data_IF_779325093310
#
_entry.id   IF_779325093310
#
_cell.length_a   1.000
_cell.length_b   1.000
_cell.length_c   1.000
_cell.angle_alpha   90.00
_cell.angle_beta   90.00
_cell.angle_gamma   90.00
#
_symmetry.space_group_name_H-M   'P 1'
#
loop_
_entity.id
_entity.type
_entity.pdbx_description
1 polymer ?
#
# COMPACT_ATOMS: atom_id res chain seq x y z
N UNK A 1 -14.19 -8.45 -15.48
CA UNK A 1 -13.85 -6.96 -15.14
C UNK A 1 -12.95 -6.76 -14.00
N UNK A 2 -11.86 -6.09 -13.69
CA UNK A 2 -11.30 -5.77 -12.36
C UNK A 2 -12.54 -5.14 -11.48
N UNK A 3 -13.01 -5.43 -10.18
CA UNK A 3 -14.35 -5.18 -9.64
C UNK A 3 -13.46 -3.81 -8.58
N UNK A 4 -12.41 -4.16 -8.43
CA UNK A 4 -11.64 -2.50 -7.49
C UNK A 4 -10.21 -2.28 -8.60
N UNK A 5 -10.55 -0.97 -8.26
CA UNK A 5 -9.77 0.38 -9.09
C UNK A 5 -8.89 0.91 -7.63
N UNK A 6 -7.61 0.55 -7.74
CA UNK A 6 -6.58 2.33 -7.04
C UNK A 6 -6.54 3.50 -8.04
N UNK A 7 -7.41 4.07 -7.12
CA UNK A 7 -7.56 5.67 -7.31
C UNK A 7 -5.85 6.31 -7.20
N UNK A 8 -5.95 6.33 -5.72
CA UNK A 8 -4.83 6.92 -5.88
C UNK A 8 -3.76 6.58 -4.49
N UNK A 9 -2.38 6.75 -4.02
CA UNK A 9 -1.67 6.65 -2.73
C UNK A 9 -1.02 8.31 -2.57
N UNK A 10 -1.35 8.80 -1.44
CA UNK A 10 -0.54 9.73 -1.13
C UNK A 10 0.22 9.53 -0.22
N UNK A 11 1.78 9.99 -0.51
CA UNK A 11 2.60 9.56 0.79
C UNK A 11 2.40 11.15 1.39
N UNK A 12 2.55 10.72 2.80
CA UNK A 12 2.72 11.47 3.79
C UNK A 12 3.93 11.79 4.90
N UNK A 13 4.18 12.50 5.79
CA UNK A 13 6.00 12.78 6.36
C UNK A 13 6.88 12.27 5.48
N UNK A 14 7.31 13.08 4.58
CA UNK A 14 8.20 12.76 3.72
C UNK A 14 9.01 13.97 3.38
N UNK A 15 10.29 13.87 3.34
CA UNK A 15 11.13 13.44 3.72
C UNK A 15 11.34 13.35 5.72
N UNK A 16 11.36 12.07 6.00
CA UNK A 16 11.46 12.09 7.90
C UNK A 16 12.49 10.87 7.92
N UNK A 17 13.05 10.85 9.60
CA UNK A 17 14.00 9.79 9.87
C UNK A 17 13.36 8.87 9.02
N UNK A 18 14.31 7.71 9.40
CA UNK A 18 14.45 6.33 9.00
C UNK A 18 13.57 5.47 9.86
N UNK A 19 13.39 5.75 11.35
CA UNK A 19 12.49 5.14 12.24
C UNK A 19 11.10 5.90 12.33
N UNK A 20 10.69 7.08 11.57
CA UNK A 20 9.70 7.22 11.49
C UNK A 20 8.49 6.41 10.68
N UNK A 21 7.39 6.21 11.57
CA UNK A 21 6.57 5.36 10.58
C UNK A 21 6.29 6.13 9.25
N UNK A 22 5.92 5.20 8.08
CA UNK A 22 5.40 5.18 7.05
C UNK A 22 3.65 5.50 7.19
N UNK A 23 3.09 6.46 6.18
CA UNK A 23 1.85 7.26 6.00
C UNK A 23 1.71 6.99 4.45
N UNK A 24 0.66 6.29 4.34
CA UNK A 24 -0.27 6.54 3.00
C UNK A 24 -1.40 6.84 2.98
N UNK A 25 -2.01 7.30 2.14
CA UNK A 25 -3.60 7.84 2.18
C UNK A 25 -3.93 7.17 1.08
N UNK A 26 -4.94 6.27 1.08
CA UNK A 26 -4.80 5.00 0.03
C UNK A 26 -6.71 5.23 -0.55
N UNK A 27 -6.67 5.67 -1.48
CA UNK A 27 -7.92 5.89 -2.22
C UNK A 27 -8.50 4.65 -3.33
N UNK A 28 -9.27 4.30 -3.56
CA UNK A 28 -9.76 3.29 -4.07
C UNK A 28 -11.26 3.14 -4.33
N UNK A 29 -11.65 2.51 -5.40
CA UNK A 29 -13.07 2.16 -5.74
C UNK A 29 -13.25 1.04 -5.90
N UNK A 30 -14.57 0.49 -5.62
CA UNK A 30 -15.04 -0.95 -5.58
C UNK A 30 -16.49 -0.86 -6.46
N UNK A 31 -16.41 -1.26 -7.45
CA UNK A 31 -17.32 -1.22 -8.54
C UNK A 31 -18.45 -2.03 -8.35
N UNK A 32 -18.35 -3.21 -7.32
CA UNK A 32 -19.13 -4.11 -6.78
C UNK A 32 -19.36 -4.97 -5.57
N UNK A 33 -19.95 -5.15 -4.41
CA UNK A 33 -19.60 -5.62 -3.61
C UNK A 33 -18.94 -6.95 -3.76
N UNK A 34 -17.39 -6.94 -3.03
CA UNK A 34 -16.68 -7.94 -2.88
C UNK A 34 -17.75 -9.13 -1.82
N UNK A 35 -17.18 -10.41 -1.96
CA UNK A 35 -17.90 -11.71 -1.04
C UNK A 35 -16.60 -12.23 -0.43
N UNK A 36 -15.42 -11.49 -0.90
CA UNK A 36 -14.10 -11.90 0.02
C UNK A 36 -13.64 -10.97 0.67
N UNK A 37 -12.36 -11.55 1.30
CA UNK A 37 -11.90 -10.42 1.97
C UNK A 37 -10.71 -9.15 1.37
N UNK A 38 -10.43 -7.90 1.00
CA UNK A 38 -9.53 -7.07 0.15
C UNK A 38 -8.76 -7.09 1.42
N UNK A 39 -7.07 -7.84 0.88
CA UNK A 39 -5.81 -7.58 1.54
C UNK A 39 -5.09 -6.50 1.47
N UNK A 40 -4.39 -5.32 2.15
CA UNK A 40 -3.59 -4.41 1.58
C UNK A 40 -2.41 -4.81 2.99
N UNK A 41 -0.96 -4.80 2.28
CA UNK A 41 0.28 -5.00 2.98
C UNK A 41 0.84 -3.36 2.58
N UNK A 42 1.80 -2.81 3.95
CA UNK A 42 2.91 -2.38 3.17
C UNK A 42 4.26 -3.21 3.22
N UNK A 43 5.07 -3.28 2.34
CA UNK A 43 6.28 -4.40 2.25
C UNK A 43 7.01 -3.13 1.82
N UNK A 44 8.41 -3.40 2.57
CA UNK A 44 10.03 -3.09 2.30
C UNK A 44 10.40 -3.95 1.78
N UNK A 45 11.43 -3.15 0.80
CA UNK A 45 12.56 -4.24 0.28
C UNK A 45 14.18 -4.34 1.13
N UNK A 46 13.84 -5.18 1.67
CA UNK A 46 15.59 -5.27 2.52
C UNK A 46 16.78 -4.72 1.65
N UNK A 47 16.70 -5.56 0.65
CA UNK A 47 17.80 -5.86 -0.65
C UNK A 47 17.37 -5.82 -1.72
N UNK A 48 17.63 -5.35 -2.85
CA UNK A 48 17.60 -5.38 -4.10
C UNK A 48 18.05 -7.02 -4.89
N UNK A 49 18.52 -7.82 -4.02
CA UNK A 49 18.79 -8.44 -4.57
C UNK A 49 18.15 -10.05 -3.85
N UNK A 50 17.47 -9.54 -3.38
CA UNK A 50 16.42 -11.15 -2.99
C UNK A 50 15.64 -10.27 -2.43
N UNK A 51 14.20 -10.93 -2.41
CA UNK A 51 12.80 -10.79 -1.58
C UNK A 51 13.15 -11.73 -0.16
N UNK A 52 14.46 -12.33 0.43
CA UNK A 52 14.26 -12.81 1.63
C UNK A 52 14.07 -12.07 2.92
N UNK A 53 14.41 -10.27 2.60
CA UNK A 53 14.79 -9.49 3.20
C UNK A 53 13.43 -8.75 2.58
N UNK A 54 12.60 -8.85 2.13
CA UNK A 54 11.27 -8.35 2.41
C UNK A 54 10.85 -8.52 3.77
N UNK A 55 10.51 -7.00 3.95
CA UNK A 55 9.63 -7.08 5.31
C UNK A 55 8.12 -6.33 5.35
N UNK A 56 7.17 -7.30 5.61
CA UNK A 56 6.03 -6.75 5.66
C UNK A 56 5.51 -5.90 6.68
N UNK A 57 5.17 -5.01 6.63
CA UNK A 57 5.62 -3.55 7.60
C UNK A 57 4.03 -3.70 8.44
N UNK A 58 3.11 -3.68 7.72
CA UNK A 58 1.79 -3.55 8.49
C UNK A 58 0.66 -4.15 7.40
N UNK A 59 -0.30 -4.91 7.83
CA UNK A 59 -1.47 -5.82 6.56
C UNK A 59 -2.68 -5.31 6.99
N UNK A 60 -3.25 -5.14 6.39
CA UNK A 60 -4.94 -4.45 6.49
C UNK A 60 -5.73 -5.42 5.74
N UNK A 61 -6.88 -6.09 6.70
CA UNK A 61 -7.74 -7.07 5.82
C UNK A 61 -9.16 -6.09 5.65
N UNK A 62 -9.79 -5.96 4.72
CA UNK A 62 -11.12 -5.29 5.20
C UNK A 62 -12.19 -6.44 4.13
N UNK A 63 -13.35 -7.08 5.35
CA UNK A 63 -14.39 -7.64 4.76
C UNK A 63 -14.95 -7.00 4.64
N UNK A 64 -16.40 -7.86 3.75
CA UNK A 64 -17.28 -7.16 3.07
C UNK A 64 -16.94 -5.66 2.57
N UNK A 65 -16.50 -5.61 1.30
CA UNK A 65 -16.48 -4.65 0.84
C UNK A 65 -17.51 -4.02 -0.12
N UNK A 66 -18.81 -3.60 0.49
CA UNK A 66 -19.63 -2.47 -0.68
C UNK A 66 -19.07 -1.85 -2.09
N UNK A 67 -20.09 -1.79 -2.89
CA UNK A 67 -19.62 -0.49 -3.63
C UNK A 67 -19.32 0.52 -3.61
N UNK A 68 -18.50 1.65 -3.79
CA UNK A 68 -18.32 2.95 -3.75
C UNK A 68 -16.98 3.15 -3.49
N UNK A 69 -16.60 4.51 -3.18
CA UNK A 69 -15.13 4.97 -3.14
C UNK A 69 -15.01 4.76 -1.43
N UNK A 70 -13.96 4.44 -1.15
CA UNK A 70 -12.84 4.96 0.04
C UNK A 70 -11.74 5.25 0.27
N UNK A 71 -11.52 6.24 1.37
CA UNK A 71 -10.14 6.68 1.74
C UNK A 71 -10.04 6.26 3.03
N UNK A 72 -8.73 5.35 3.26
CA UNK A 72 -7.99 5.58 4.78
C UNK A 72 -6.88 6.05 4.50
N UNK A 73 -6.33 5.99 5.62
CA UNK A 73 -4.81 6.42 6.73
C UNK A 73 -3.96 4.83 6.68
N UNK A 74 -3.14 4.48 6.02
CA UNK A 74 -2.43 3.37 5.86
C UNK A 74 -1.31 3.43 6.53
N UNK A 75 -0.91 3.63 8.14
CA UNK A 75 0.34 3.91 8.61
C UNK A 75 1.13 2.34 8.93
N UNK A 76 2.16 2.34 9.02
CA UNK A 76 3.00 1.10 9.38
C UNK A 76 4.13 1.93 9.77
N UNK A 77 5.08 1.17 10.94
CA UNK A 77 5.93 0.92 11.58
C UNK A 77 7.59 1.05 10.66
N UNK A 78 8.53 1.23 11.34
CA UNK A 78 9.61 1.41 10.75
C UNK A 78 9.89 -0.14 10.37
N UNK A 79 10.62 -0.50 9.12
CA UNK A 79 11.67 -1.82 9.39
C UNK A 79 12.23 -2.14 10.19
N UNK A 80 12.49 -3.53 10.83
CA UNK A 80 13.56 -3.93 11.54
C UNK A 80 15.19 -4.33 10.54
N UNK A 81 16.19 -3.34 11.52
CA UNK A 81 16.80 -2.89 11.06
C UNK A 81 17.90 -4.05 11.45
N UNK A 82 17.57 -5.03 11.81
CA UNK A 82 18.61 -6.19 12.30
C UNK A 82 18.36 -7.41 10.77
N UNK A 83 17.69 -7.13 9.96
CA UNK A 83 17.25 -8.15 8.93
C UNK A 83 17.22 -7.17 7.92
N UNK A 84 18.06 -5.80 7.46
CA UNK A 84 18.35 -5.37 6.56
C UNK A 84 20.16 -5.34 6.84
N UNK A 85 20.43 -5.76 4.98
CA UNK A 85 21.65 -6.27 5.08
C UNK A 85 22.43 -4.57 5.07
N UNK A 86 23.90 -4.91 5.95
CA UNK A 86 24.47 -3.37 6.20
C UNK A 86 24.90 -2.39 4.64
N UNK A 87 25.34 -3.35 3.23
CA UNK A 87 25.36 -2.41 2.38
C UNK A 87 24.34 -2.02 1.26
N UNK A 88 22.93 -2.43 2.20
CA UNK A 88 21.63 -1.78 1.57
C UNK A 88 21.21 -1.24 2.18
N UNK A 89 21.36 -0.91 3.57
CA UNK A 89 21.00 0.10 4.70
C UNK A 89 20.57 1.46 3.90
N UNK A 90 21.97 1.90 3.20
CA UNK A 90 22.23 3.12 2.73
C UNK A 90 22.27 3.39 1.36
N UNK A 91 21.18 4.08 0.49
CA UNK A 91 21.22 4.22 -0.98
C UNK A 91 19.89 4.20 -0.87
N UNK A 92 19.33 3.68 -2.25
CA UNK A 92 18.13 3.45 -2.66
C UNK A 92 17.59 2.06 -2.53
N UNK A 93 16.55 1.88 -1.87
CA UNK A 93 15.48 0.84 -1.64
C UNK A 93 14.10 1.06 -2.43
N UNK A 94 13.29 -0.01 -2.28
CA UNK A 94 11.68 0.60 -2.56
C UNK A 94 10.61 0.14 -1.31
N UNK A 95 10.21 0.99 -1.28
CA UNK A 95 8.96 0.28 -0.65
C UNK A 95 7.25 0.04 -1.71
N UNK A 96 6.52 -1.16 -1.27
CA UNK A 96 6.17 -1.50 -1.81
C UNK A 96 4.39 -1.14 -1.24
N UNK A 97 3.11 -1.06 -1.61
CA UNK A 97 1.94 -1.15 -1.08
C UNK A 97 1.21 -2.05 -2.23
N UNK A 98 0.79 -3.15 -1.65
CA UNK A 98 -0.04 -4.27 -2.92
C UNK A 98 -1.35 -4.36 -2.39
N UNK A 99 -2.31 -4.28 -3.20
CA UNK A 99 -3.57 -4.78 -2.69
C UNK A 99 -3.92 -6.31 -3.15
N UNK A 100 -4.58 -6.96 -2.74
CA UNK A 100 -4.98 -8.44 -3.27
C UNK A 100 -6.09 -8.69 -2.71
N UNK A 101 -7.02 -9.79 -3.60
CA UNK A 101 -8.30 -10.46 -3.53
C UNK A 101 -8.03 -11.92 -3.55
N UNK A 102 -8.45 -12.39 -2.85
CA UNK A 102 -8.21 -14.35 -2.52
C UNK A 102 -7.18 -14.61 -2.36
N UNK A 103 -5.95 -14.01 -2.23
CA UNK A 103 -4.97 -14.18 -2.21
C UNK A 103 -4.36 -13.78 -3.30
N UNK A 104 -4.37 -13.45 -4.55
CA UNK A 104 -4.25 -13.15 -5.98
C UNK A 104 -3.80 -11.33 -5.77
N UNK A 105 -2.74 -10.94 -5.62
CA UNK A 105 -2.42 -9.63 -6.19
C UNK A 105 -3.29 -9.01 -7.22
N UNK A 106 -3.58 -7.82 -7.55
CA UNK A 106 -3.76 -7.50 -8.54
C UNK A 106 -3.16 -5.92 -8.72
N UNK A 107 -2.98 -5.54 -7.94
CA UNK A 107 -2.59 -3.77 -7.89
C UNK A 107 -0.81 -4.13 -6.68
N UNK A 108 0.13 -3.56 -7.44
CA UNK A 108 1.54 -2.98 -6.70
C UNK A 108 1.59 -1.53 -7.05
N UNK A 109 2.02 -0.96 -5.82
CA UNK A 109 2.37 0.69 -6.32
C UNK A 109 3.72 0.66 -5.46
N UNK A 110 4.51 0.63 -6.58
CA UNK A 110 6.47 0.73 -5.80
C UNK A 110 6.56 2.35 -5.42
N UNK A 111 7.36 2.52 -4.38
CA UNK A 111 7.83 3.98 -4.61
C UNK A 111 9.70 3.85 -4.39
N UNK A 112 10.09 4.33 -4.89
CA UNK A 112 11.82 4.49 -4.42
C UNK A 112 12.22 5.45 -3.48
N UNK A 113 12.74 4.78 -2.40
CA UNK A 113 12.96 5.31 -0.82
C UNK A 113 14.92 5.22 -1.14
N UNK A 114 15.30 6.59 -1.00
CA UNK A 114 16.48 6.78 -0.85
C UNK A 114 16.54 7.27 1.10
N UNK A 115 17.39 6.20 1.58
CA UNK A 115 18.02 6.21 2.97
C UNK A 115 19.63 7.50 2.53
N UNK A 116 19.73 8.39 3.23
CA UNK A 116 20.99 8.81 3.23
C UNK A 116 21.39 9.83 4.67
N UNK A 117 22.43 9.91 4.82
CA UNK A 117 22.89 10.48 6.25
C UNK A 117 22.70 11.70 6.22
N UNK A 118 21.97 12.73 7.26
CA UNK A 118 22.16 13.87 6.73
C UNK A 118 23.69 14.53 7.09
N UNK A 119 24.27 14.33 7.78
CA UNK A 119 25.90 14.96 8.01
C UNK A 119 26.94 14.62 6.41
N UNK A 120 26.94 15.81 6.52
CA UNK A 120 28.33 15.67 5.13
C UNK A 120 29.21 14.85 5.02
N UNK A 121 30.27 15.01 6.85
CA UNK A 121 31.19 14.01 7.01
C UNK A 121 30.84 12.47 7.06
N UNK A 122 29.41 11.85 7.42
CA UNK A 122 28.89 10.80 7.29
C UNK A 122 29.18 10.06 5.50
N UNK A 123 28.26 11.38 4.46
CA UNK A 123 27.94 11.30 3.01
C UNK A 123 30.11 10.57 2.62
N UNK A 124 30.76 11.05 3.54
CA UNK A 124 32.11 11.28 2.45
C UNK A 124 32.94 10.30 3.14
N UNK A 125 32.46 9.49 4.36
CA UNK A 125 33.29 8.87 4.96
C UNK A 125 32.09 7.77 5.80
N UNK A 126 31.47 7.01 5.02
CA UNK A 126 30.14 5.90 5.32
C UNK A 126 31.32 5.13 6.92
N UNK A 127 30.12 4.88 7.62
CA UNK A 127 30.88 3.91 8.75
C UNK A 127 30.44 2.75 8.01
N UNK A 128 31.44 1.85 8.54
CA UNK A 128 31.10 0.23 8.23
C UNK A 128 29.96 -0.38 8.70
N UNK A 129 29.51 0.08 9.94
CA UNK A 129 28.22 -0.68 10.69
C UNK A 129 27.15 0.69 10.01
N UNK A 130 26.01 0.88 9.70
CA UNK A 130 25.21 1.83 8.92
C UNK A 130 24.50 2.40 11.05
N UNK A 131 24.42 3.49 10.27
CA UNK A 131 24.00 4.30 11.80
C UNK A 131 22.28 4.93 11.42
N UNK A 132 21.48 3.98 11.71
CA UNK A 132 19.89 3.97 11.10
C UNK A 132 19.42 5.33 12.04
N UNK A 133 19.85 5.82 13.23
CA UNK A 133 19.18 7.14 13.77
C UNK A 133 19.94 8.35 13.11
N UNK A 134 20.47 8.23 12.08
CA UNK A 134 21.13 9.27 11.63
C UNK A 134 20.87 9.30 9.97
N UNK A 135 20.17 7.97 9.59
CA UNK A 135 19.63 8.11 8.23
C UNK A 135 18.53 9.33 8.01
N UNK A 136 18.14 9.84 6.91
CA UNK A 136 17.15 10.21 6.73
C UNK A 136 16.31 9.45 5.41
N UNK A 137 15.42 9.49 5.28
CA UNK A 137 14.38 8.50 4.23
C UNK A 137 13.71 9.48 3.68
N UNK A 138 13.86 9.19 2.13
CA UNK A 138 13.13 10.00 0.98
C UNK A 138 12.57 9.60 0.50
N UNK A 139 11.15 9.15 0.06
CA UNK A 139 10.29 8.56 -0.77
C UNK A 139 10.08 9.38 -1.87
N UNK A 140 10.15 9.04 -3.17
CA UNK A 140 10.46 9.55 -4.55
C UNK A 140 8.56 9.23 -5.01
N UNK A 141 8.02 10.25 -3.84
CA UNK A 141 6.40 9.94 -4.28
C UNK A 141 5.69 10.99 -5.51
N UNK A 142 6.32 11.57 -6.48
CA UNK A 142 5.88 11.88 -7.66
C UNK A 142 6.23 10.70 -8.94
N UNK A 143 6.71 9.96 -8.54
CA UNK A 143 7.30 8.51 -9.80
C UNK A 143 7.03 7.46 -9.12
N UNK A 144 5.83 7.28 -8.73
CA UNK A 144 5.09 5.92 -8.32
C UNK A 144 5.20 5.06 -9.86
N UNK A 145 5.44 3.66 -9.18
CA UNK A 145 5.77 2.43 -10.22
C UNK A 145 4.32 1.78 -10.15
N UNK A 146 3.32 1.63 -10.88
CA UNK A 146 2.00 1.12 -10.68
C UNK A 146 2.33 -0.38 -11.17
N UNK A 147 2.05 -1.37 -11.14
CA UNK A 147 1.76 -2.45 -11.54
C UNK A 147 0.78 -2.88 -11.56
N UNK A 148 0.02 -4.02 -12.67
CA UNK A 148 -1.41 -3.88 -12.33
C UNK A 148 -1.39 -5.96 -13.34
N UNK A 149 -2.34 -6.48 -12.15
CA UNK A 149 -2.25 -8.07 -12.71
C UNK A 149 -3.58 -8.21 -12.52
N UNK A 150 -4.09 -9.37 -14.03
CA UNK A 150 -5.09 -9.88 -14.28
C UNK A 150 -5.93 -11.13 -12.68
N UNK A 151 -6.62 -11.08 -12.37
CA UNK A 151 -7.09 -11.97 -11.23
C UNK A 151 -7.86 -12.22 -11.65
N UNK A 152 -8.72 -13.59 -10.97
CA UNK A 152 -10.02 -13.71 -11.00
C UNK A 152 -10.67 -13.32 -10.11
N UNK A 153 -11.89 -12.57 -10.05
CA UNK A 153 -13.03 -12.05 -9.24
C UNK A 153 -13.93 -12.84 -8.85
N UNK A 154 -14.39 -13.67 -9.88
CA UNK A 154 -15.15 -14.33 -9.75
C UNK A 154 -14.77 -15.87 -8.68
N UNK A 155 -15.64 -16.31 -8.12
CA UNK A 155 -15.89 -17.78 -7.93
C UNK A 155 -15.82 -18.53 -9.02
N UNK A 156 -14.57 -19.67 -9.13
CA UNK A 156 -14.59 -20.37 -10.39
C UNK A 156 -15.73 -21.11 -10.41
N UNK A 157 -16.66 -20.75 -11.39
CA UNK A 157 -17.29 -22.18 -12.19
C UNK A 157 -16.50 -21.67 -13.55
N UNK A 158 -15.56 -22.06 -13.53
CA UNK A 158 -14.60 -21.95 -15.37
C UNK A 158 -13.28 -22.33 -14.95
N UNK A 159 -13.21 -23.52 -15.73
CA UNK A 159 -12.01 -23.78 -16.07
C UNK A 159 -11.67 -23.35 -17.44
N UNK A 160 -10.87 -22.67 -17.50
CA UNK A 160 -10.08 -22.29 -18.86
C UNK A 160 -9.11 -21.46 -18.60
N UNK A 161 -7.81 -22.03 -18.53
CA UNK A 161 -6.46 -22.30 -18.78
C UNK A 161 -6.31 -21.27 -20.25
N UNK A 162 -5.42 -19.83 -19.94
CA UNK A 162 -5.27 -19.09 -21.19
C UNK A 162 -4.85 -17.82 -21.24
N UNK A 163 -3.21 -17.06 -20.82
CA UNK A 163 -3.18 -16.35 -21.54
C UNK A 163 -3.07 -15.02 -20.80
N UNK A 164 -2.68 -14.02 -20.27
CA UNK A 164 -1.94 -12.52 -20.10
C UNK A 164 -1.77 -11.93 -21.28
N UNK A 165 -2.64 -11.27 -21.21
CA UNK A 165 -2.78 -10.06 -22.75
C UNK A 165 -3.12 -8.40 -21.91
N UNK A 166 -2.29 -7.52 -21.78
CA UNK A 166 -2.80 -6.24 -21.34
C UNK A 166 -3.48 -5.75 -22.55
N UNK A 167 -4.83 -5.18 -21.61
CA UNK A 167 -5.51 -3.97 -23.21
C UNK A 167 -6.20 -3.04 -21.89
N UNK A 168 -5.78 -1.43 -22.17
CA UNK A 168 -5.87 -0.66 -21.90
C UNK A 168 -7.29 0.04 -22.40
N UNK A 169 -8.05 0.82 -21.50
CA UNK A 169 -9.25 1.78 -21.87
C UNK A 169 -10.42 2.02 -21.10
N UNK A 170 -10.97 2.94 -20.70
CA UNK A 170 -11.76 3.92 -20.83
C UNK A 170 -13.31 3.32 -19.95
N UNK A 171 -14.00 3.82 -18.99
CA UNK A 171 -14.90 4.63 -18.48
C UNK A 171 -16.26 4.31 -19.07
N UNK A 172 -17.40 4.15 -17.84
CA UNK A 172 -18.78 4.76 -17.75
C UNK A 172 -19.80 3.99 -16.58
N UNK A 173 -20.25 5.15 -16.16
CA UNK A 173 -20.98 4.59 -14.63
C UNK A 173 -22.46 4.25 -14.49
N UNK A 174 -22.80 3.61 -13.56
CA UNK A 174 -24.16 3.78 -13.14
C UNK A 174 -24.35 3.36 -11.66
N UNK A 175 -25.23 4.31 -11.02
CA UNK A 175 -25.72 4.26 -9.47
C UNK A 175 -26.73 3.54 -9.01
N UNK A 176 -26.29 2.75 -7.66
CA UNK A 176 -27.55 3.10 -6.81
C UNK A 176 -26.94 2.34 -5.28
N UNK A 177 -27.75 3.22 -4.21
CA UNK A 177 -27.99 3.73 -3.10
C UNK A 177 -27.67 2.48 -2.35
N UNK A 178 -27.49 2.55 -0.75
CA UNK A 178 -28.10 2.09 0.18
C UNK A 178 -26.59 2.27 1.82
N UNK A 179 -26.85 2.71 2.36
CA UNK A 179 -25.90 3.02 3.97
C UNK A 179 -25.46 1.95 4.52
N UNK A 180 -24.01 1.52 4.63
CA UNK A 180 -24.02 0.66 6.08
C UNK A 180 -22.36 0.84 6.65
N UNK A 181 -22.36 1.19 8.04
CA UNK A 181 -21.37 1.69 8.84
C UNK A 181 -20.15 0.09 8.74
N UNK A 182 -19.11 0.01 8.30
CA UNK A 182 -18.67 -1.06 8.54
C UNK A 182 -17.45 -1.21 9.72
N UNK A 183 -17.21 -2.10 10.63
CA UNK A 183 -16.77 -2.28 11.93
C UNK A 183 -15.43 -3.31 11.02
N UNK A 184 -14.82 -3.05 11.92
CA UNK A 184 -13.15 -3.95 11.56
C UNK A 184 -13.06 -4.75 12.47
N UNK A 185 -12.22 -5.92 12.58
CA UNK A 185 -11.84 -7.00 13.33
C UNK A 185 -10.48 -6.86 13.51
N UNK A 186 -9.21 -6.03 13.68
CA UNK A 186 -7.94 -6.67 13.89
C UNK A 186 -7.92 -7.61 14.61
N UNK A 187 -7.32 -8.89 14.48
CA UNK A 187 -6.53 -9.88 15.21
C UNK A 187 -5.14 -9.57 15.63
N UNK A 188 -4.90 -8.70 16.63
CA UNK A 188 -3.68 -8.62 17.41
C UNK A 188 -3.00 -7.14 17.14
N UNK A 189 -3.44 -6.21 18.63
CA UNK A 189 -2.98 -4.52 19.02
C UNK A 189 -3.79 -3.40 18.52
N UNK A 190 -4.54 -2.92 19.24
CA UNK A 190 -5.36 -2.08 19.05
C UNK A 190 -5.66 -0.59 18.11
N UNK A 191 -5.75 -0.74 17.30
CA UNK A 191 -5.85 1.14 16.90
C UNK A 191 -7.26 0.76 15.89
N UNK A 192 -8.09 1.46 15.92
CA UNK A 192 -9.07 1.76 15.62
C UNK A 192 -8.88 2.84 13.71
N UNK A 193 -8.92 1.98 13.09
CA UNK A 193 -8.71 2.30 11.54
C UNK A 193 -10.25 2.97 11.17
N UNK A 194 -10.43 4.23 10.83
CA UNK A 194 -11.56 4.67 10.01
C UNK A 194 -11.19 4.79 9.36
N UNK A 195 -12.19 4.46 8.64
CA UNK A 195 -12.61 4.19 6.70
C UNK A 195 -13.60 5.47 6.48
N UNK A 196 -13.41 6.50 6.30
CA UNK A 196 -14.16 7.43 5.47
C UNK A 196 -14.67 6.97 3.99
N UNK A 197 -15.95 6.80 3.90
CA UNK A 197 -16.66 7.15 2.83
C UNK A 197 -17.13 8.04 2.46
N UNK A 198 -16.48 8.42 1.80
CA UNK A 198 -16.90 10.11 1.00
C UNK A 198 -18.47 10.16 0.40
N UNK A 199 -19.16 9.49 0.34
CA UNK A 199 -20.65 9.42 0.16
C UNK A 199 -21.60 10.22 1.18
N UNK A 200 -20.66 10.87 1.73
CA UNK A 200 -21.75 11.60 2.97
C UNK A 200 -21.71 13.32 2.53
N UNK A 201 -22.27 13.76 1.84
CA UNK A 201 -22.47 15.56 1.83
C UNK A 201 -23.02 16.20 3.06
N UNK A 202 -22.48 17.51 3.74
CA UNK A 202 -23.06 17.75 4.70
C UNK A 202 -24.68 18.14 4.09
N UNK A 203 -25.43 17.58 5.30
CA UNK A 203 -26.88 18.47 5.46
C UNK A 203 -26.72 19.09 6.67
N UNK A 204 -26.43 20.37 6.43
CA UNK A 204 -27.33 21.54 7.87
C UNK A 204 -28.18 21.39 7.85
N UNK A 205 -28.77 20.62 9.15
CA UNK A 205 -30.00 21.30 9.78
C UNK A 205 -30.21 22.92 10.54
N UNK A 206 -30.78 23.80 10.13
CA UNK A 206 -31.03 25.47 10.68
C UNK A 206 -31.04 25.35 11.95
#
# INVERSE_FOLDING_TARGET
MAKVHLLNVAVHNNPATFFTPFQFEIHFECLEELQDDLEFKIIYVGSAETVEFDQTLDQIVVDAVPKGQFKFMFQADSPDISKIPADDAVGVTVVLITASYRQQEFVRVGYYVNNEYEDQELKDNPPSEPQFDKLMRQIAADQPRVTKFKINWDSANSNSEGNNECVAAQDSEMVEDSSNNLVLKNSELSQEKTIVNNNEGLVFEQ
#
